data_IF_751804220249
#
_entry.id   IF_751804220249
#
_cell.length_a   1.000
_cell.length_b   1.000
_cell.length_c   1.000
_cell.angle_alpha   90.00
_cell.angle_beta   90.00
_cell.angle_gamma   90.00
#
_symmetry.space_group_name_H-M   'P 1'
#
loop_
_entity.id
_entity.type
_entity.pdbx_description
1 polymer ?
#
# COMPACT_ATOMS: atom_id res chain seq x y z
N UNK A 1 -16.85 7.89 2.95
CA UNK A 1 -17.54 9.36 2.30
C UNK A 1 -16.14 10.41 2.26
N UNK A 2 -15.63 10.28 3.33
CA UNK A 2 -14.80 11.18 4.14
C UNK A 2 -13.33 11.20 3.12
N UNK A 3 -13.15 9.58 2.92
CA UNK A 3 -11.93 9.39 1.92
C UNK A 3 -12.30 10.09 0.18
N UNK A 4 -13.35 9.90 -0.28
CA UNK A 4 -13.69 10.09 -1.69
C UNK A 4 -14.00 11.54 -1.25
N UNK A 5 -14.61 12.38 -0.59
CA UNK A 5 -14.44 13.72 -0.77
C UNK A 5 -13.11 14.51 -0.71
N UNK A 6 -11.72 13.73 0.15
CA UNK A 6 -10.59 13.82 0.02
C UNK A 6 -9.66 13.20 -0.80
N UNK A 7 -9.70 12.49 -1.91
CA UNK A 7 -9.36 12.02 -3.19
C UNK A 7 -9.33 12.63 -4.29
N UNK A 8 -8.90 12.20 -5.79
CA UNK A 8 -9.13 12.79 -7.06
C UNK A 8 -9.86 11.12 -7.75
N UNK A 9 -10.55 11.43 -8.29
CA UNK A 9 -11.56 10.66 -9.47
C UNK A 9 -10.16 10.21 -10.41
N UNK A 10 -9.77 9.45 -10.85
CA UNK A 10 -8.96 9.09 -12.13
C UNK A 10 -10.24 9.19 -13.44
N UNK A 11 -9.40 9.90 -13.94
CA UNK A 11 -9.96 10.14 -15.32
C UNK A 11 -9.71 9.01 -16.16
N UNK A 12 -8.50 8.88 -16.93
CA UNK A 12 -7.43 8.16 -17.91
C UNK A 12 -6.36 7.85 -16.95
N UNK A 13 -5.97 6.47 -17.39
CA UNK A 13 -4.32 6.54 -17.21
C UNK A 13 -3.28 6.38 -18.69
N UNK A 14 -2.32 7.25 -18.86
CA UNK A 14 -1.64 7.15 -20.47
C UNK A 14 -0.14 6.31 -19.93
N UNK A 15 -0.26 5.56 -21.25
CA UNK A 15 0.93 4.92 -21.46
C UNK A 15 1.92 6.01 -22.10
N UNK A 16 2.73 6.68 -21.85
CA UNK A 16 3.23 7.79 -22.25
C UNK A 16 5.03 7.46 -22.74
N UNK A 17 5.76 7.92 -24.11
CA UNK A 17 7.01 7.64 -24.13
C UNK A 17 8.06 8.56 -23.05
N UNK A 18 9.17 8.58 -23.57
CA UNK A 18 10.16 9.05 -22.85
C UNK A 18 10.43 10.94 -22.58
N UNK A 19 9.26 11.39 -23.43
CA UNK A 19 9.28 12.52 -23.79
C UNK A 19 7.80 13.43 -23.02
N UNK A 20 7.30 11.74 -22.22
CA UNK A 20 5.93 12.02 -21.85
C UNK A 20 4.70 12.75 -22.92
N UNK A 21 4.28 12.28 -24.19
CA UNK A 21 3.66 12.20 -25.38
C UNK A 21 2.54 10.79 -24.76
N UNK A 22 1.49 10.75 -24.96
CA UNK A 22 0.42 9.77 -24.61
C UNK A 22 0.92 8.87 -26.17
N UNK A 23 1.24 7.65 -25.76
CA UNK A 23 1.49 6.27 -26.81
C UNK A 23 -0.40 5.66 -26.99
N UNK A 24 -0.83 5.55 -25.57
CA UNK A 24 -2.06 5.12 -25.64
C UNK A 24 -2.83 5.63 -24.20
N UNK A 25 -4.15 6.04 -24.34
CA UNK A 25 -4.93 6.37 -23.05
C UNK A 25 -6.28 4.99 -22.85
N UNK A 26 -6.06 5.05 -21.65
CA UNK A 26 -7.14 3.76 -20.73
C UNK A 26 -7.98 4.90 -20.56
N UNK A 27 -8.87 5.03 -20.69
CA UNK A 27 -10.26 6.36 -20.19
C UNK A 27 -11.00 5.23 -18.94
N UNK A 28 -11.66 5.74 -18.07
CA UNK A 28 -11.34 5.38 -16.83
C UNK A 28 -13.19 5.97 -16.54
N UNK A 29 -13.97 5.01 -16.13
CA UNK A 29 -15.64 5.37 -16.07
C UNK A 29 -15.67 6.39 -14.47
N UNK A 30 -16.24 6.82 -15.00
CA UNK A 30 -16.26 8.76 -14.14
C UNK A 30 -17.60 8.79 -13.29
N UNK A 31 -17.65 8.99 -12.10
CA UNK A 31 -18.98 8.94 -11.69
C UNK A 31 -19.35 7.92 -10.78
N UNK A 32 -20.53 7.71 -10.26
CA UNK A 32 -20.88 6.63 -8.99
C UNK A 32 -21.07 5.35 -9.75
N UNK A 33 -20.15 4.16 -9.75
CA UNK A 33 -20.48 3.04 -9.87
C UNK A 33 -21.74 2.49 -9.35
N UNK A 34 -21.82 1.49 -10.13
CA UNK A 34 -22.72 0.14 -9.25
C UNK A 34 -22.65 -0.24 -8.15
N UNK A 35 -21.06 0.21 -7.40
CA UNK A 35 -21.21 -0.25 -6.01
C UNK A 35 -21.23 0.95 -5.32
N UNK A 36 -21.95 2.07 -5.89
CA UNK A 36 -22.51 3.33 -5.20
C UNK A 36 -20.90 4.46 -4.74
N UNK A 37 -19.82 4.14 -5.49
CA UNK A 37 -18.80 4.88 -5.09
C UNK A 37 -18.05 4.89 -6.56
N UNK A 38 -16.92 6.36 -6.71
CA UNK A 38 -16.18 5.61 -8.09
C UNK A 38 -15.66 4.38 -8.32
N UNK A 39 -15.09 4.46 -9.08
CA UNK A 39 -14.27 3.48 -9.56
C UNK A 39 -12.78 3.05 -8.77
N UNK A 40 -12.42 4.39 -9.11
CA UNK A 40 -10.82 4.49 -8.83
C UNK A 40 -10.40 5.84 -8.29
N UNK A 41 -9.97 6.09 -7.56
CA UNK A 41 -9.51 7.33 -6.81
C UNK A 41 -8.47 7.06 -5.87
N UNK A 42 -7.41 8.68 -6.30
CA UNK A 42 -6.01 9.09 -6.19
C UNK A 42 -6.03 9.35 -4.68
N UNK A 43 -5.69 9.08 -3.80
CA UNK A 43 -5.57 9.96 -2.44
C UNK A 43 -4.46 9.95 -1.77
N UNK A 44 -4.22 10.69 -0.79
CA UNK A 44 -2.79 11.43 0.06
C UNK A 44 -2.92 10.00 1.64
N UNK A 45 -1.80 9.46 1.33
CA UNK A 45 -2.07 7.79 2.53
C UNK A 45 -2.04 8.31 4.07
N UNK A 46 -1.30 9.34 4.52
CA UNK A 46 -1.50 9.97 5.95
C UNK A 46 -3.06 10.22 5.99
N UNK A 47 -3.61 11.04 4.93
CA UNK A 47 -5.22 11.22 5.28
C UNK A 47 -5.84 10.22 5.36
N UNK A 48 -5.91 9.29 4.67
CA UNK A 48 -6.18 7.84 4.58
C UNK A 48 -6.37 7.43 5.88
N UNK A 49 -5.16 7.00 6.45
CA UNK A 49 -4.88 6.56 7.89
C UNK A 49 -5.08 7.54 8.78
N UNK A 50 -5.51 8.87 8.67
CA UNK A 50 -6.17 9.41 9.91
C UNK A 50 -7.38 9.81 9.93
N UNK A 51 -8.45 9.39 8.57
CA UNK A 51 -9.70 9.29 8.66
C UNK A 51 -10.27 7.48 9.48
N UNK A 52 -8.89 6.51 8.95
CA UNK A 52 -9.72 5.39 9.37
C UNK A 52 -9.46 5.24 11.02
N UNK A 53 -8.07 5.92 11.73
CA UNK A 53 -7.74 6.03 13.03
C UNK A 53 -8.93 6.46 13.38
N UNK A 54 -9.12 7.99 13.14
CA UNK A 54 -10.89 8.71 13.86
C UNK A 54 -11.59 7.83 13.67
N UNK A 55 -11.61 7.27 13.09
CA UNK A 55 -12.99 6.22 13.11
C UNK A 55 -12.82 5.03 13.80
N UNK A 56 -12.12 4.46 13.85
CA UNK A 56 -11.47 3.55 15.02
C UNK A 56 -11.68 4.19 16.43
N UNK A 57 -10.87 5.17 16.93
CA UNK A 57 -11.02 5.89 18.53
C UNK A 57 -12.11 6.17 18.38
N UNK A 58 -13.19 6.47 17.81
CA UNK A 58 -14.69 6.74 17.93
C UNK A 58 -15.81 5.43 18.48
N UNK A 59 -15.11 4.04 17.87
CA UNK A 59 -15.76 3.00 18.09
C UNK A 59 -15.53 2.80 19.87
N UNK A 60 -16.46 1.76 20.54
CA UNK A 60 -16.45 1.35 21.63
C UNK A 60 -15.81 -0.10 21.41
N UNK A 61 -15.58 -0.22 20.46
CA UNK A 61 -15.10 -2.07 20.15
C UNK A 61 -14.16 -2.34 20.21
N UNK A 62 -12.97 -1.52 19.45
CA UNK A 62 -11.78 -1.41 19.03
C UNK A 62 -10.78 -0.80 19.89
N UNK A 63 -9.76 -1.53 20.53
CA UNK A 63 -8.20 -1.20 21.34
C UNK A 63 -7.27 -0.93 20.38
N UNK A 64 -6.42 0.06 19.92
CA UNK A 64 -5.35 0.25 19.13
C UNK A 64 -4.21 0.29 20.80
N UNK A 65 -2.68 -0.67 20.78
CA UNK A 65 -1.99 -0.82 21.47
C UNK A 65 -0.69 -0.37 20.34
N UNK A 66 -0.51 0.84 20.54
CA UNK A 66 0.92 1.39 20.22
C UNK A 66 1.97 1.02 20.45
N UNK A 67 3.02 0.84 19.72
CA UNK A 67 4.24 0.29 20.06
C UNK A 67 4.47 -1.17 20.87
N UNK A 68 3.62 -1.96 20.76
CA UNK A 68 3.02 -3.13 21.32
C UNK A 68 3.42 -4.37 20.16
N UNK A 69 4.72 -4.67 20.37
CA UNK A 69 5.28 -5.82 19.54
C UNK A 69 5.16 -7.04 19.68
N UNK A 70 4.24 -8.19 18.95
CA UNK A 70 4.36 -9.55 19.03
C UNK A 70 5.16 -10.54 19.08
N UNK A 71 5.88 -10.86 19.86
CA UNK A 71 6.85 -11.70 20.09
C UNK A 71 7.06 -12.98 19.88
N UNK A 72 5.81 -13.83 20.22
CA UNK A 72 5.30 -15.25 19.45
C UNK A 72 3.51 -15.38 20.06
N UNK A 73 3.15 -16.12 19.45
CA UNK A 73 1.76 -17.07 20.25
C UNK A 73 1.96 -18.12 19.59
N UNK A 74 0.63 -18.83 20.40
CA UNK A 74 0.01 -20.08 20.58
C UNK A 74 -0.75 -20.33 20.50
N UNK A 75 -1.11 -21.44 19.08
CA UNK A 75 -2.91 -21.58 18.77
C UNK A 75 -3.35 -22.96 19.54
N UNK A 76 -4.41 -23.13 19.80
CA UNK A 76 -4.88 -24.20 20.21
C UNK A 76 -6.45 -23.87 19.95
N UNK A 77 -7.34 -25.13 20.56
CA UNK A 77 -8.86 -25.02 20.19
C UNK A 77 -9.88 -24.04 21.08
N UNK A 78 -9.17 -23.68 21.88
CA UNK A 78 -9.45 -22.37 22.49
C UNK A 78 -9.31 -21.36 22.11
N UNK A 79 -8.15 -20.61 21.42
CA UNK A 79 -7.85 -19.88 20.75
C UNK A 79 -6.30 -19.94 21.01
N UNK A 80 -5.95 -18.30 20.69
CA UNK A 80 -4.36 -18.41 20.75
C UNK A 80 -4.12 -16.99 21.80
N UNK A 81 -3.04 -17.29 22.17
CA UNK A 81 -2.18 -16.67 23.41
C UNK A 81 -1.35 -15.96 22.86
N UNK A 82 -0.99 -14.88 22.57
CA UNK A 82 -0.40 -14.04 22.41
C UNK A 82 0.79 -13.08 23.55
N UNK A 83 2.11 -13.72 22.90
CA UNK A 83 2.94 -12.94 24.34
C UNK A 83 3.60 -11.74 23.51
N UNK A 84 3.60 -10.88 23.77
CA UNK A 84 3.85 -9.45 23.57
C UNK A 84 4.78 -8.72 24.04
N UNK A 85 5.50 -7.60 24.62
CA UNK A 85 6.49 -6.52 24.24
C UNK A 85 5.84 -5.06 24.03
N UNK A 86 5.97 -4.24 24.85
CA UNK A 86 5.90 -3.18 24.99
C UNK A 86 7.07 -2.04 25.56
N UNK A 87 7.02 -0.69 25.98
CA UNK A 87 8.17 0.29 26.94
C UNK A 87 7.55 -0.42 28.67
N UNK A 88 6.80 -1.15 29.15
CA UNK A 88 6.21 -0.82 30.31
C UNK A 88 6.47 -2.65 30.78
N UNK A 89 7.04 -3.56 29.69
CA UNK A 89 7.29 -4.82 29.75
C UNK A 89 6.77 -5.73 28.96
N UNK A 90 7.00 -7.40 29.16
CA UNK A 90 6.18 -8.36 28.33
C UNK A 90 4.53 -8.09 28.75
N UNK A 91 4.03 -8.79 27.44
CA UNK A 91 1.74 -8.48 28.07
C UNK A 91 1.84 -9.97 27.73
N UNK A 92 0.71 -10.27 28.02
CA UNK A 92 0.19 -11.85 27.47
C UNK A 92 -1.49 -11.14 26.69
N UNK A 93 -1.89 -11.62 25.85
CA UNK A 93 -3.01 -11.47 25.77
C UNK A 93 -3.88 -12.70 25.24
N UNK A 94 -4.92 -12.98 25.33
CA UNK A 94 -5.58 -14.09 24.66
C UNK A 94 -6.78 -13.43 23.53
N UNK A 95 -6.79 -14.50 22.47
CA UNK A 95 -8.04 -13.98 21.78
C UNK A 95 -8.52 -15.47 21.08
N UNK A 96 -9.52 -15.09 20.39
CA UNK A 96 -10.61 -16.23 19.50
C UNK A 96 -9.77 -16.22 18.07
N UNK A 97 -9.21 -15.26 17.45
CA UNK A 97 -8.39 -15.10 16.20
C UNK A 97 -7.52 -14.57 16.89
N UNK A 98 -6.45 -14.48 15.81
CA UNK A 98 -5.06 -13.94 15.45
C UNK A 98 -5.24 -13.67 13.89
N UNK A 99 -4.92 -12.38 13.27
CA UNK A 99 -5.13 -11.83 11.95
C UNK A 99 -3.56 -11.05 12.07
N UNK A 100 -2.69 -11.68 10.98
CA UNK A 100 -1.29 -10.64 10.41
C UNK A 100 -1.64 -10.09 9.62
N UNK A 101 -1.81 -8.74 9.65
CA UNK A 101 -1.35 -7.66 8.50
C UNK A 101 -0.45 -7.51 8.44
N UNK A 102 1.12 -8.23 8.81
CA UNK A 102 2.36 -7.34 9.39
C UNK A 102 3.22 -7.11 8.11
N UNK A 103 2.17 -7.01 7.21
CA UNK A 103 3.14 -6.46 5.60
C UNK A 103 4.25 -7.46 5.04
N UNK A 104 5.38 -7.60 3.74
CA UNK A 104 5.73 -7.79 2.85
C UNK A 104 6.55 -9.11 4.22
N UNK A 105 7.42 -8.43 5.05
CA UNK A 105 8.25 -9.35 5.71
C UNK A 105 7.41 -10.35 7.11
N UNK A 106 5.87 -10.51 7.07
CA UNK A 106 5.31 -10.95 8.11
C UNK A 106 5.92 -12.08 8.83
N UNK A 107 5.96 -11.44 10.09
CA UNK A 107 5.88 -12.72 11.54
C UNK A 107 5.50 -13.60 11.25
N UNK A 108 3.87 -13.06 11.68
CA UNK A 108 3.04 -14.10 12.00
C UNK A 108 2.79 -15.04 10.73
N UNK A 109 3.11 -14.95 9.36
CA UNK A 109 3.30 -16.06 8.01
C UNK A 109 4.89 -16.85 8.29
N UNK A 110 5.70 -16.49 8.67
CA UNK A 110 6.90 -16.96 9.28
C UNK A 110 6.56 -18.11 10.46
N UNK A 111 6.08 -17.57 11.73
CA UNK A 111 6.25 -18.53 12.92
C UNK A 111 4.87 -19.34 12.30
N UNK A 112 3.98 -19.35 11.28
CA UNK A 112 3.29 -20.52 10.68
C UNK A 112 3.64 -21.70 10.04
N UNK A 113 5.07 -21.40 9.44
CA UNK A 113 5.70 -21.93 8.61
C UNK A 113 4.85 -21.78 7.20
N UNK A 114 4.48 -20.92 6.48
CA UNK A 114 3.59 -20.94 5.67
C UNK A 114 4.89 -20.19 4.32
N UNK A 115 5.01 -20.88 3.03
CA UNK A 115 5.84 -20.60 1.96
C UNK A 115 5.04 -19.75 1.48
N UNK A 116 5.53 -18.96 0.40
CA UNK A 116 5.14 -18.03 0.07
C UNK A 116 5.95 -18.53 -2.08
N UNK A 117 4.58 -18.84 -2.76
CA UNK A 117 4.61 -19.16 -4.09
C UNK A 117 5.30 -17.87 -4.81
N UNK A 118 6.55 -17.67 -5.36
CA UNK A 118 7.25 -16.84 -6.19
C UNK A 118 7.50 -17.06 -7.36
N UNK A 119 6.67 -15.75 -8.13
CA UNK A 119 5.85 -15.43 -9.73
C UNK A 119 7.67 -15.02 -10.42
N UNK A 120 8.38 -15.21 -9.66
CA UNK A 120 9.89 -14.47 -10.32
C UNK A 120 9.91 -13.15 -10.46
N UNK A 121 8.74 -12.26 -9.87
CA UNK A 121 9.29 -11.27 -10.46
C UNK A 121 9.92 -10.24 -9.21
N UNK A 122 11.00 -9.64 -8.99
CA UNK A 122 12.23 -9.10 -8.59
C UNK A 122 12.71 -7.76 -9.22
N UNK A 123 11.78 -6.92 -8.86
CA UNK A 123 12.26 -5.35 -9.13
C UNK A 123 12.28 -4.42 -8.05
N UNK A 124 13.12 -3.91 -8.05
CA UNK A 124 13.61 -2.38 -7.00
C UNK A 124 13.53 -1.15 -8.08
N UNK A 125 12.33 -0.16 -7.20
CA UNK A 125 12.16 1.16 -7.83
C UNK A 125 12.25 2.00 -6.75
N UNK A 126 12.80 3.37 -7.09
CA UNK A 126 12.66 4.48 -6.48
C UNK A 126 11.66 5.46 -6.70
N UNK A 127 10.81 5.19 -5.23
CA UNK A 127 9.65 5.98 -5.20
C UNK A 127 10.16 7.40 -4.36
N UNK A 128 9.27 8.70 -5.37
CA UNK A 128 10.21 9.86 -5.22
C UNK A 128 8.45 10.63 -4.60
N UNK A 129 8.09 10.59 -3.62
CA UNK A 129 7.12 12.32 -2.94
C UNK A 129 7.49 13.49 -3.34
N UNK A 130 6.89 14.40 -3.84
CA UNK A 130 6.92 15.62 -3.78
C UNK A 130 5.74 16.55 -3.64
N UNK A 131 5.79 17.50 -3.40
CA UNK A 131 4.79 18.98 -2.91
C UNK A 131 4.92 19.81 -3.76
N UNK A 132 3.83 20.71 -4.87
CA UNK A 132 4.11 21.39 -5.47
C UNK A 132 4.05 22.68 -4.31
N UNK A 133 5.30 23.84 -4.15
CA UNK A 133 4.76 24.72 -3.65
C UNK A 133 4.71 26.25 -4.40
N UNK A 134 4.53 26.34 -6.21
CA UNK A 134 3.64 26.44 -6.97
C UNK A 134 2.95 26.21 -8.02
N UNK A 135 1.82 26.65 -8.50
CA UNK A 135 1.11 26.19 -9.35
C UNK A 135 1.87 26.38 -10.67
N UNK A 136 2.22 24.67 -11.05
CA UNK A 136 2.39 24.17 -12.66
C UNK A 136 1.43 23.75 -13.15
N UNK A 137 1.74 23.48 -14.73
CA UNK A 137 0.90 22.98 -15.88
C UNK A 137 1.34 22.02 -15.79
N UNK A 138 0.89 20.92 -15.27
CA UNK A 138 0.73 19.29 -14.88
C UNK A 138 -0.46 18.84 -14.57
N UNK A 139 -0.59 17.46 -15.52
CA UNK A 139 -1.77 16.49 -14.85
C UNK A 139 -1.73 16.17 -13.50
N UNK A 140 -3.60 16.65 -13.05
CA UNK A 140 -3.73 16.77 -11.74
C UNK A 140 -4.89 15.80 -11.55
N UNK A 141 -5.26 14.72 -12.73
CA UNK A 141 -6.09 13.89 -12.59
C UNK A 141 -6.08 12.64 -13.39
N UNK A 142 -4.82 12.82 -13.87
CA UNK A 142 -3.94 11.69 -15.07
C UNK A 142 -2.63 11.02 -14.64
N UNK A 143 -3.05 9.53 -14.25
CA UNK A 143 -1.78 8.77 -14.00
C UNK A 143 -1.25 8.74 -15.38
N UNK A 144 0.00 8.66 -15.68
CA UNK A 144 1.11 8.05 -16.61
C UNK A 144 1.95 7.59 -15.81
N UNK A 145 2.04 5.85 -16.79
CA UNK A 145 3.26 5.11 -17.10
C UNK A 145 4.33 5.58 -18.27
N UNK A 146 5.02 6.07 -17.94
CA UNK A 146 6.15 6.14 -18.65
C UNK A 146 7.42 4.63 -19.39
N UNK A 147 6.88 4.79 -20.08
CA UNK A 147 7.20 3.58 -21.07
C UNK A 147 8.61 3.59 -21.72
N UNK A 148 9.70 4.53 -21.44
CA UNK A 148 10.66 4.81 -21.70
C UNK A 148 11.76 3.21 -21.30
N UNK A 149 12.50 2.32 -22.41
CA UNK A 149 13.20 1.16 -21.96
C UNK A 149 14.33 1.82 -21.30
N UNK A 150 15.44 3.29 -21.35
CA UNK A 150 16.49 3.21 -20.22
C UNK A 150 15.76 3.45 -19.03
N UNK A 151 15.16 3.75 -19.12
CA UNK A 151 14.13 4.31 -17.28
C UNK A 151 13.19 4.38 -17.35
N UNK A 152 12.12 2.94 -17.40
CA UNK A 152 10.48 2.94 -16.89
C UNK A 152 10.43 3.53 -15.73
N UNK A 153 8.75 4.51 -15.80
CA UNK A 153 8.40 5.05 -14.85
C UNK A 153 6.97 5.76 -14.63
N UNK A 154 6.74 6.04 -13.50
CA UNK A 154 5.21 6.45 -13.25
C UNK A 154 5.21 7.59 -12.63
N UNK A 155 4.23 8.16 -12.89
CA UNK A 155 3.99 9.86 -12.42
C UNK A 155 2.13 9.41 -12.01
N UNK A 156 1.94 9.74 -10.93
CA UNK A 156 0.54 9.63 -10.05
C UNK A 156 0.34 10.80 -9.12
N UNK A 157 -0.83 11.78 -9.41
CA UNK A 157 -0.42 13.16 -8.93
C UNK A 157 -1.32 12.38 -7.81
N UNK A 158 -1.18 13.49 -6.58
CA UNK A 158 -2.12 13.19 -5.36
C UNK A 158 -2.71 14.74 -5.18
N UNK A 159 -3.59 14.96 -4.35
CA UNK A 159 -4.38 15.96 -3.91
C UNK A 159 -3.14 17.09 -3.40
N UNK A 160 -4.08 18.34 -2.90
CA UNK A 160 -2.94 19.47 -2.00
C UNK A 160 -1.55 19.57 -3.17
N UNK A 161 -1.22 19.45 -4.66
CA UNK A 161 0.19 19.60 -4.57
C UNK A 161 0.81 18.25 -4.32
N UNK A 162 0.38 17.18 -4.11
CA UNK A 162 1.06 16.19 -3.30
C UNK A 162 1.32 15.31 -5.43
N UNK A 163 2.25 15.06 -5.48
CA UNK A 163 2.75 13.93 -6.77
C UNK A 163 3.62 12.40 -5.91
N UNK A 164 3.52 11.81 -6.46
CA UNK A 164 4.23 10.98 -6.61
C UNK A 164 4.88 10.49 -8.09
N UNK A 165 6.43 10.22 -7.84
CA UNK A 165 7.50 9.48 -9.05
C UNK A 165 7.56 8.16 -8.68
N UNK A 166 7.64 7.58 -9.87
CA UNK A 166 8.26 6.04 -9.58
C UNK A 166 9.39 6.15 -10.73
N UNK A 167 10.74 5.59 -10.22
CA UNK A 167 11.82 5.16 -11.54
C UNK A 167 12.29 3.75 -11.13
N UNK A 168 12.25 2.74 -12.20
CA UNK A 168 13.32 2.11 -12.15
C UNK A 168 14.41 1.94 -12.17
N UNK A 169 15.27 1.45 -10.99
CA UNK A 169 16.42 0.87 -10.71
C UNK A 169 17.13 0.17 -11.89
N UNK A 170 18.02 0.85 -12.54
CA UNK A 170 18.86 -0.05 -13.36
C UNK A 170 20.07 -0.80 -12.73
N UNK A 171 20.30 -1.82 -13.81
CA UNK A 171 21.00 -2.74 -13.49
C UNK A 171 22.22 -1.93 -13.28
N UNK A 172 23.16 -2.07 -12.23
CA UNK A 172 24.62 -1.43 -11.84
C UNK A 172 24.34 -0.07 -11.06
N UNK A 173 23.26 0.63 -10.77
CA UNK A 173 22.94 1.18 -9.62
C UNK A 173 22.66 0.92 -8.31
N UNK A 174 23.15 1.69 -7.43
CA UNK A 174 23.53 1.67 -6.09
C UNK A 174 22.17 2.42 -5.82
N UNK A 175 21.74 1.39 -4.48
CA UNK A 175 20.28 2.48 -4.36
C UNK A 175 20.56 3.75 -3.28
N UNK A 176 21.61 3.97 -2.61
CA UNK A 176 21.89 4.36 -1.43
C UNK A 176 22.40 5.47 -2.74
N UNK A 177 22.86 6.11 -3.66
CA UNK A 177 22.92 6.48 -4.59
C UNK A 177 21.73 7.07 -5.47
N UNK A 178 20.77 6.30 -5.75
CA UNK A 178 19.78 7.04 -6.10
C UNK A 178 18.89 7.70 -5.11
N UNK A 179 18.56 7.35 -3.94
CA UNK A 179 17.89 8.35 -2.75
C UNK A 179 18.79 9.63 -2.65
N UNK A 180 19.81 10.08 -3.17
CA UNK A 180 20.10 11.35 -3.21
C UNK A 180 19.38 12.13 -3.74
N UNK A 181 18.89 12.74 -3.01
CA UNK A 181 18.50 14.65 -3.22
C UNK A 181 18.59 14.70 -4.42
N UNK A 182 20.11 15.20 -5.44
CA UNK A 182 21.14 15.83 -5.97
C UNK A 182 20.56 14.57 -7.54
N UNK A 183 20.23 13.37 -7.78
CA UNK A 183 20.46 12.34 -8.32
C UNK A 183 18.13 12.30 -8.40
N UNK A 184 17.70 12.27 -7.02
CA UNK A 184 16.26 12.51 -7.36
C UNK A 184 15.87 13.65 -8.00
N UNK A 185 16.28 14.75 -8.12
CA UNK A 185 16.04 16.19 -8.58
C UNK A 185 16.52 15.72 -10.46
N UNK A 186 17.79 15.31 -10.85
CA UNK A 186 17.54 15.04 -11.89
C UNK A 186 16.45 14.01 -12.72
N UNK A 187 16.19 13.12 -12.09
CA UNK A 187 15.11 12.08 -12.43
C UNK A 187 14.15 13.06 -12.46
N UNK A 188 13.62 13.98 -11.67
CA UNK A 188 12.17 14.48 -11.70
C UNK A 188 12.52 15.94 -12.59
N UNK A 189 13.63 16.11 -13.52
CA UNK A 189 13.71 17.75 -13.83
C UNK A 189 12.69 17.75 -15.00
N UNK A 190 12.32 16.55 -15.86
CA UNK A 190 10.79 16.69 -16.86
C UNK A 190 9.96 17.24 -16.56
N UNK A 191 9.51 17.06 -15.02
CA UNK A 191 7.94 17.28 -14.28
C UNK A 191 8.18 18.31 -13.42
N UNK A 192 9.24 18.44 -12.75
CA UNK A 192 9.37 19.57 -11.37
C UNK A 192 10.78 19.74 -11.49
N UNK A 193 10.84 20.43 -10.20
CA UNK A 193 12.15 21.62 -10.04
C UNK A 193 12.22 22.18 -8.57
N UNK A 194 13.51 22.20 -7.67
CA UNK A 194 13.61 22.80 -6.60
C UNK A 194 13.19 24.26 -6.57
N UNK A 195 12.49 24.55 -7.93
CA UNK A 195 12.10 25.86 -7.92
C UNK A 195 10.40 26.23 -7.17
N UNK A 196 9.72 25.14 -7.90
CA UNK A 196 8.21 24.84 -7.74
C UNK A 196 7.87 23.51 -7.30
N UNK A 197 8.81 22.37 -6.41
CA UNK A 197 8.21 21.43 -5.56
C UNK A 197 9.11 21.12 -4.67
N UNK A 198 8.76 20.90 -3.18
CA UNK A 198 9.46 20.12 -2.29
C UNK A 198 9.95 19.07 -2.21
N UNK A 199 10.91 18.25 -2.29
CA UNK A 199 10.87 16.71 -2.12
C UNK A 199 10.54 16.11 -0.66
N UNK A 200 9.73 15.22 -0.33
CA UNK A 200 9.19 15.11 0.83
C UNK A 200 10.11 13.54 1.08
N UNK A 201 10.49 12.70 0.17
CA UNK A 201 10.61 10.84 0.46
C UNK A 201 11.74 10.62 -0.85
N UNK A 202 12.69 10.16 -0.92
CA UNK A 202 12.79 9.83 -2.03
C UNK A 202 13.33 8.39 -1.18
N UNK A 203 13.39 7.07 -1.76
CA UNK A 203 13.66 5.60 -1.47
C UNK A 203 12.80 4.52 -1.85
N UNK A 204 14.07 3.73 -2.15
CA UNK A 204 13.86 2.49 -3.14
C UNK A 204 13.44 1.09 -2.43
N UNK A 205 12.51 0.75 -3.52
CA UNK A 205 11.49 -0.49 -2.58
C UNK A 205 11.95 -1.24 -3.49
N UNK A 206 11.89 -2.58 -2.76
CA UNK A 206 11.97 -4.35 -3.78
C UNK A 206 10.74 -4.42 -3.81
N UNK A 207 10.02 -4.65 -5.06
CA UNK A 207 8.51 -5.03 -5.27
C UNK A 207 9.01 -6.81 -5.40
N UNK A 208 8.17 -7.47 -4.99
CA UNK A 208 7.65 -9.17 -5.60
C UNK A 208 6.77 -9.42 -6.13
N UNK A 209 6.52 -10.25 -6.99
CA UNK A 209 5.25 -11.11 -6.82
C UNK A 209 4.88 -12.65 -6.13
N UNK A 210 4.52 -12.54 -5.18
CA UNK A 210 4.09 -13.64 -4.30
C UNK A 210 2.96 -14.03 -3.59
N UNK A 211 2.49 -15.21 -3.61
CA UNK A 211 1.14 -15.58 -2.74
C UNK A 211 1.63 -16.32 -1.39
N UNK A 212 1.04 -16.78 -0.47
CA UNK A 212 1.29 -17.48 0.56
C UNK A 212 0.10 -19.12 0.09
N UNK A 213 1.18 -19.69 0.30
CA UNK A 213 0.52 -21.28 -0.39
C UNK A 213 -0.74 -21.41 0.67
N UNK A 214 -1.07 -20.90 2.15
CA UNK A 214 -1.91 -21.12 2.90
C UNK A 214 -1.99 -19.70 3.62
N UNK A 215 -3.47 -19.24 3.85
CA UNK A 215 -4.04 -18.09 4.47
C UNK A 215 -4.57 -17.63 6.16
N UNK A 216 -4.55 -19.14 6.04
CA UNK A 216 -5.01 -19.80 7.69
C UNK A 216 -4.50 -21.01 7.76
N UNK A 217 -4.06 -21.09 9.27
CA UNK A 217 -3.67 -22.42 10.28
C UNK A 217 -4.48 -21.93 11.20
N UNK A 218 -5.20 -23.24 11.72
CA UNK A 218 -5.96 -23.24 13.17
C UNK A 218 -7.46 -21.88 12.95
N UNK A 219 -6.75 -20.99 14.32
CA UNK A 219 -7.37 -19.65 14.86
C UNK A 219 -6.23 -18.39 14.46
N UNK A 220 -4.81 -18.94 13.61
CA UNK A 220 -4.34 -17.89 12.73
C UNK A 220 -4.77 -17.50 11.11
N UNK A 221 -4.89 -16.61 11.00
CA UNK A 221 -5.01 -15.82 10.07
C UNK A 221 -3.72 -14.55 8.78
N UNK A 222 -3.54 -15.27 8.10
CA UNK A 222 -2.91 -13.65 7.36
C UNK A 222 -3.82 -12.91 6.04
N UNK A 223 -3.33 -12.01 6.07
CA UNK A 223 -3.98 -11.16 4.93
C UNK A 223 -3.12 -9.53 4.46
N UNK A 224 -3.26 -9.00 3.13
CA UNK A 224 -2.56 -8.05 2.60
C UNK A 224 -1.05 -8.75 2.19
N UNK A 225 -0.33 -8.05 2.38
CA UNK A 225 1.51 -7.99 2.27
C UNK A 225 1.66 -9.35 3.12
N UNK A 226 1.00 -9.71 4.50
CA UNK A 226 1.56 -11.21 4.47
C UNK A 226 1.27 -12.13 4.06
N UNK A 227 0.26 -11.92 3.41
CA UNK A 227 -0.70 -13.00 2.33
C UNK A 227 -0.33 -12.96 0.72
N UNK A 228 0.21 -12.21 0.64
CA UNK A 228 0.09 -11.67 -0.88
C UNK A 228 0.93 -10.16 -1.48
N UNK A 229 2.01 -10.32 -2.49
CA UNK A 229 2.63 -9.19 -2.60
C UNK A 229 2.27 -9.18 -3.77
N UNK A 230 2.18 -7.56 -4.80
CA UNK A 230 2.10 -7.56 -6.14
C UNK A 230 3.15 -6.10 -6.56
N UNK A 231 3.01 -6.58 -7.59
CA UNK A 231 3.97 -5.32 -8.34
C UNK A 231 3.21 -3.67 -8.16
N UNK A 232 4.16 -2.87 -8.26
CA UNK A 232 3.10 -1.54 -7.48
C UNK A 232 2.75 -1.01 -8.69
N UNK A 233 2.33 -1.74 -10.25
CA UNK A 233 1.55 -1.11 -11.38
C UNK A 233 -0.15 -1.16 -10.95
N UNK A 234 -0.95 -0.35 -11.39
CA UNK A 234 -1.93 0.36 -11.28
C UNK A 234 -2.33 0.32 -9.46
N UNK A 235 -1.43 0.45 -8.39
CA UNK A 235 -1.89 0.82 -7.11
C UNK A 235 -2.90 0.00 -6.53
N UNK A 236 -2.71 -1.58 -7.15
CA UNK A 236 -3.81 -2.53 -6.78
C UNK A 236 -3.59 -3.50 -5.21
N UNK A 237 -2.42 -3.15 -4.86
CA UNK A 237 -2.10 -4.10 -3.69
C UNK A 237 -2.38 -3.68 -2.09
N UNK A 238 -2.88 -2.25 -1.70
CA UNK A 238 -3.76 -2.00 -1.18
C UNK A 238 -4.94 -1.87 -1.21
N UNK A 239 -5.80 -1.60 -1.98
CA UNK A 239 -7.02 -1.97 -2.75
C UNK A 239 -7.16 -3.66 -2.52
N UNK A 240 -6.80 -4.62 -2.70
CA UNK A 240 -6.62 -6.11 -2.81
C UNK A 240 -6.51 -6.78 -1.23
N UNK A 241 -5.75 -6.30 -0.55
CA UNK A 241 -5.18 -6.30 1.15
C UNK A 241 -6.85 -5.59 1.90
N UNK A 242 -7.28 -4.74 1.59
CA UNK A 242 -8.72 -4.54 1.86
C UNK A 242 -9.63 -4.96 1.83
N UNK A 243 -9.73 -5.79 0.51
CA UNK A 243 -10.74 -6.89 -0.15
C UNK A 243 -10.43 -8.06 0.57
N UNK A 244 -9.51 -8.36 1.28
CA UNK A 244 -8.89 -9.91 2.06
C UNK A 244 -9.42 -9.56 3.65
N UNK A 245 -9.65 -8.10 4.29
CA UNK A 245 -10.22 -7.77 5.64
C UNK A 245 -11.74 -7.47 5.34
N UNK A 246 -12.21 -7.11 4.30
CA UNK A 246 -13.61 -7.16 4.11
C UNK A 246 -13.87 -8.64 3.86
N UNK A 247 -13.62 -9.53 3.16
CA UNK A 247 -14.29 -11.45 2.95
C UNK A 247 -13.74 -11.59 4.88
N UNK A 248 -12.64 -11.71 5.13
CA UNK A 248 -12.68 -12.23 6.79
C UNK A 248 -13.60 -11.22 7.78
N UNK A 249 -14.11 -10.59 7.40
CA UNK A 249 -14.54 -9.73 8.68
C UNK A 249 -16.08 -10.22 8.75
N UNK A 250 -16.91 -10.53 7.53
CA UNK A 250 -18.19 -11.04 7.51
C UNK A 250 -18.04 -12.84 8.17
N UNK A 251 -17.13 -13.31 7.99
CA UNK A 251 -16.84 -14.90 7.92
C UNK A 251 -16.77 -15.17 9.50
N UNK A 252 -15.55 -13.72 10.40
CA UNK A 252 -15.34 -14.33 11.42
C UNK A 252 -16.45 -13.27 12.39
N UNK A 253 -17.08 -12.52 12.03
CA UNK A 253 -18.62 -12.17 12.68
C UNK A 253 -19.46 -13.79 12.27
N UNK A 254 -19.61 -14.19 11.55
CA UNK A 254 -20.27 -15.42 11.50
C UNK A 254 -20.21 -16.69 13.02
N UNK A 255 -18.30 -16.91 12.75
CA UNK A 255 -18.09 -17.79 13.52
C UNK A 255 -17.93 -17.03 14.92
N UNK A 256 -17.66 -15.87 15.08
CA UNK A 256 -17.82 -15.63 16.61
C UNK A 256 -19.41 -15.71 16.76
N UNK A 257 -20.11 -15.81 16.34
CA UNK A 257 -21.81 -15.28 16.59
C UNK A 257 -22.41 -17.04 16.86
N UNK A 258 -21.35 -17.67 16.32
CA UNK A 258 -21.82 -19.42 16.41
C UNK A 258 -22.66 -19.92 15.02
N UNK A 259 -23.01 -18.91 13.96
CA UNK A 259 -23.59 -19.24 12.91
C UNK A 259 -23.46 -19.82 11.80
N UNK A 260 -22.19 -19.94 12.12
CA UNK A 260 -21.07 -20.94 10.76
C UNK A 260 -19.58 -21.70 11.73
N UNK A 261 -19.84 -22.84 10.91
CA UNK A 261 -18.66 -23.84 11.23
C UNK A 261 -17.57 -23.87 10.40
#
# INVERSE_FOLDING_TARGET
EKVVENSHEVHCVHFGDANLNPIQTIEQPVGVSAMGWPNQVLFYQPELEGFIRASVESGNNIVIKEGTELLNFDDSDEGVELNCKNSDGELTFFSRYLIGCDGASSFVRRELDVDLEDFEYNQEWLVCDAHLTKKINIPEKEAMQVCDPKRPGTYVPGRRGHLRFEFKKMPGEDSKELEKDETVWKLLKPWINENNAKLERAQVYSFHACIAESWRKGNVLIAGDAAHQMPPFMGAGMGTGIRDITNISWKLDLLLKNKAN
#
